data_IF_947999673357
#
_entry.id   IF_947999673357
#
_cell.length_a   1.000
_cell.length_b   1.000
_cell.length_c   1.000
_cell.angle_alpha   90.00
_cell.angle_beta   90.00
_cell.angle_gamma   90.00
#
_symmetry.space_group_name_H-M   'P 1'
#
loop_
_entity.id
_entity.type
_entity.pdbx_description
1 polymer ?
#
# COMPACT_ATOMS: atom_id res chain seq x y z
N UNK A 1 -27.24 17.70 -8.09
CA UNK A 1 -26.18 16.68 -8.17
C UNK A 1 -24.81 16.48 -7.27
N UNK A 2 -24.61 15.40 -6.52
CA UNK A 2 -24.00 15.53 -5.03
C UNK A 2 -22.63 14.89 -5.96
N UNK A 3 -21.24 15.62 -5.58
CA UNK A 3 -20.17 15.33 -5.91
C UNK A 3 -19.52 14.61 -4.38
N UNK A 4 -20.35 13.94 -4.07
CA UNK A 4 -19.91 12.45 -2.66
C UNK A 4 -19.05 11.53 -3.09
N UNK A 5 -17.80 11.69 -2.92
CA UNK A 5 -16.97 10.79 -2.90
C UNK A 5 -16.70 9.50 -1.78
N UNK A 6 -16.93 8.35 -1.33
CA UNK A 6 -17.14 7.75 -0.08
C UNK A 6 -15.49 6.79 -0.05
N UNK A 7 -14.63 6.86 0.54
CA UNK A 7 -13.18 6.48 0.36
C UNK A 7 -13.37 5.34 1.57
N UNK A 8 -12.84 4.23 1.99
CA UNK A 8 -12.34 3.36 2.82
C UNK A 8 -11.33 3.19 2.74
N UNK A 9 -10.46 3.50 4.07
CA UNK A 9 -9.15 2.28 4.03
C UNK A 9 -9.35 0.59 5.00
N UNK A 10 -8.43 0.23 4.55
CA UNK A 10 -8.92 -1.17 5.11
C UNK A 10 -7.62 -2.29 5.16
N UNK A 11 -6.84 -2.55 6.17
CA UNK A 11 -5.77 -3.94 5.89
C UNK A 11 -6.33 -5.24 6.46
N UNK A 12 -6.43 -5.79 5.18
CA UNK A 12 -6.75 -6.83 4.84
C UNK A 12 -5.80 -7.90 5.24
N UNK A 13 -4.76 -7.95 5.67
CA UNK A 13 -4.02 -8.94 6.11
C UNK A 13 -4.42 -9.75 6.03
N UNK A 14 -3.25 -9.53 3.81
CA UNK A 14 -2.80 -10.96 3.20
C UNK A 14 -4.65 -11.76 2.89
N UNK A 15 -5.72 -11.32 3.31
CA UNK A 15 -7.05 -12.15 3.21
C UNK A 15 -7.02 -12.74 4.37
N UNK A 16 -6.25 -12.90 5.57
CA UNK A 16 -6.33 -13.33 6.45
C UNK A 16 -7.63 -13.47 7.88
N UNK A 17 -8.31 -14.55 8.00
CA UNK A 17 -9.11 -14.22 9.12
C UNK A 17 -8.77 -13.65 10.48
N UNK A 18 -9.41 -14.11 11.89
CA UNK A 18 -9.04 -14.16 13.06
C UNK A 18 -8.07 -15.04 13.52
N UNK A 19 -8.27 -16.35 12.55
CA UNK A 19 -8.08 -17.49 12.93
C UNK A 19 -6.75 -18.44 12.08
N UNK A 20 -6.26 -16.77 11.21
CA UNK A 20 -5.12 -16.88 10.04
C UNK A 20 -4.84 -18.10 8.56
N UNK A 21 -6.62 -18.48 8.77
CA UNK A 21 -6.96 -18.55 7.19
C UNK A 21 -7.55 -17.96 6.18
N UNK A 22 -6.82 -17.83 5.10
CA UNK A 22 -7.57 -17.08 3.59
C UNK A 22 -8.92 -16.82 3.59
N UNK A 23 -9.55 -16.23 3.35
CA UNK A 23 -10.86 -15.98 3.43
C UNK A 23 -10.93 -14.30 2.49
N UNK A 24 -11.03 -14.40 1.32
CA UNK A 24 -11.06 -13.15 0.26
C UNK A 24 -12.92 -13.08 0.31
N UNK A 25 -13.31 -13.88 0.45
CA UNK A 25 -14.88 -13.79 0.55
C UNK A 25 -16.03 -12.45 1.14
N UNK A 26 -15.31 -13.12 3.03
CA UNK A 26 -15.15 -11.99 4.07
C UNK A 26 -14.65 -10.83 3.27
N UNK A 27 -13.59 -10.70 3.16
CA UNK A 27 -12.78 -9.14 2.87
C UNK A 27 -14.12 -8.69 1.69
N UNK A 28 -14.09 -9.28 0.52
CA UNK A 28 -15.33 -8.65 0.01
C UNK A 28 -16.55 -8.35 0.54
N UNK A 29 -17.13 -8.87 1.06
CA UNK A 29 -18.70 -8.98 2.26
C UNK A 29 -18.41 -7.65 2.53
N UNK A 30 -17.48 -7.62 3.47
CA UNK A 30 -17.35 -6.31 4.75
C UNK A 30 -16.73 -4.64 3.56
N UNK A 31 -16.14 -4.91 2.59
CA UNK A 31 -16.07 -3.54 1.29
C UNK A 31 -17.30 -3.55 1.13
N UNK A 32 -17.92 -4.40 0.38
CA UNK A 32 -19.73 -4.22 -0.27
C UNK A 32 -20.39 -3.30 0.80
N UNK A 33 -20.03 -4.06 1.67
CA UNK A 33 -21.20 -3.40 2.86
C UNK A 33 -21.07 -1.71 3.28
N UNK A 34 -19.47 -1.18 2.51
CA UNK A 34 -19.46 -0.03 2.95
C UNK A 34 -20.38 0.60 1.65
N UNK A 35 -20.25 0.26 1.11
CA UNK A 35 -20.64 0.86 -0.42
C UNK A 35 -19.85 2.09 -0.50
N UNK A 36 -18.63 1.77 -0.71
CA UNK A 36 -17.35 2.77 -0.96
C UNK A 36 -17.42 2.72 -2.56
N UNK A 37 -16.65 4.24 -2.64
CA UNK A 37 -16.80 4.50 -3.82
C UNK A 37 -15.03 4.08 -4.41
N UNK A 38 -14.30 4.78 -3.62
CA UNK A 38 -12.97 3.97 -3.66
C UNK A 38 -11.98 3.39 -2.50
N UNK A 39 -11.54 2.35 -2.18
CA UNK A 39 -11.04 1.68 -1.78
C UNK A 39 -9.64 1.51 -1.44
N UNK A 40 -8.94 1.49 -0.61
CA UNK A 40 -7.63 2.17 0.01
C UNK A 40 -7.15 0.66 0.67
N UNK A 41 -6.39 -0.62 0.14
CA UNK A 41 -5.85 -1.94 0.75
C UNK A 41 -4.82 -1.82 1.59
N UNK A 42 -4.23 -2.29 2.36
CA UNK A 42 -3.40 -2.72 2.83
C UNK A 42 -2.93 -4.08 3.79
N UNK A 43 -1.89 -4.50 3.45
CA UNK A 43 -0.99 -5.72 3.42
C UNK A 43 -1.95 -6.90 2.48
N UNK A 44 -1.60 -5.97 1.27
CA UNK A 44 -1.94 -7.14 0.00
C UNK A 44 -0.96 -7.98 -0.92
N UNK A 45 -1.26 -9.21 -0.65
CA UNK A 45 -0.19 -10.24 -1.55
C UNK A 45 -1.30 -10.08 -2.89
N UNK A 46 0.37 -10.65 -3.90
CA UNK A 46 -0.09 -10.67 -5.07
C UNK A 46 0.96 -12.04 -5.77
N UNK A 47 0.01 -13.05 -5.56
CA UNK A 47 0.93 -14.27 -5.96
C UNK A 47 1.89 -14.63 -4.78
N UNK A 48 1.61 -14.18 -3.59
CA UNK A 48 3.09 -13.59 -2.62
C UNK A 48 3.46 -15.64 -1.60
N UNK A 49 2.44 -16.15 -2.14
CA UNK A 49 2.98 -17.33 -0.94
C UNK A 49 1.78 -18.12 -0.97
N UNK A 50 2.28 -19.38 -0.23
CA UNK A 50 1.06 -20.41 0.60
C UNK A 50 -0.09 -19.56 1.68
N UNK A 51 0.71 -18.51 2.55
CA UNK A 51 -0.42 -17.53 3.29
C UNK A 51 -1.94 -17.59 2.35
N UNK A 52 -1.42 -17.09 1.39
CA UNK A 52 -2.43 -16.26 0.61
C UNK A 52 -2.57 -16.91 -0.48
N UNK A 53 -2.47 -18.37 -1.07
CA UNK A 53 -2.65 -19.32 -1.87
C UNK A 53 -2.55 -19.05 -3.50
N UNK A 54 -0.89 -18.06 -3.31
CA UNK A 54 -0.38 -17.74 -4.19
C UNK A 54 -1.75 -16.95 -5.49
N UNK A 55 -2.60 -16.30 -4.74
CA UNK A 55 -3.84 -15.50 -4.82
C UNK A 55 -3.29 -13.75 -5.95
N UNK A 56 -4.26 -13.75 -6.71
CA UNK A 56 -3.45 -12.11 -7.09
C UNK A 56 -4.66 -11.07 -6.19
N UNK A 57 -4.86 -11.14 -5.31
CA UNK A 57 -5.52 -10.62 -4.44
C UNK A 57 -6.18 -9.63 -5.03
N UNK A 58 -5.36 -7.92 -5.53
CA UNK A 58 -6.19 -6.96 -6.39
C UNK A 58 -6.90 -7.51 -7.71
N UNK A 59 -6.59 -8.12 -8.31
CA UNK A 59 -7.35 -8.38 -9.42
C UNK A 59 -8.23 -9.29 -8.74
N UNK A 60 -8.55 -10.01 -7.94
CA UNK A 60 -9.86 -10.88 -7.43
C UNK A 60 -10.84 -9.71 -6.42
N UNK A 61 -10.26 -8.85 -5.66
CA UNK A 61 -11.00 -8.09 -4.92
C UNK A 61 -11.32 -7.07 -6.20
N UNK A 62 -11.04 -6.25 -7.08
CA UNK A 62 -11.64 -5.67 -8.11
C UNK A 62 -12.51 -6.76 -9.01
N UNK A 63 -12.43 -7.78 -9.31
CA UNK A 63 -13.42 -8.38 -10.30
C UNK A 63 -14.61 -8.73 -9.47
N UNK A 64 -14.39 -9.28 -7.65
CA UNK A 64 -15.62 -9.43 -6.87
C UNK A 64 -16.45 -7.91 -6.93
N UNK A 65 -15.82 -6.68 -6.54
CA UNK A 65 -16.30 -5.59 -6.57
C UNK A 65 -16.98 -4.84 -7.79
N UNK A 66 -16.50 -5.65 -8.66
CA UNK A 66 -16.71 -5.08 -10.16
C UNK A 66 -16.23 -3.37 -10.28
N UNK A 67 -14.71 -3.26 -9.46
CA UNK A 67 -13.76 -2.20 -9.29
C UNK A 67 -12.54 -2.11 -10.66
N UNK A 68 -11.95 -1.33 -10.83
CA UNK A 68 -10.92 -1.13 -11.42
C UNK A 68 -9.96 -1.09 -10.84
N UNK A 69 -8.48 -1.91 -10.47
CA UNK A 69 -7.84 -1.90 -9.22
C UNK A 69 -6.27 -1.02 -9.88
N UNK A 70 -5.67 -0.32 -8.87
CA UNK A 70 -4.36 -0.01 -9.40
C UNK A 70 -3.24 -0.36 -7.68
N UNK A 71 -2.09 -1.30 -8.12
CA UNK A 71 -1.42 -2.14 -7.25
C UNK A 71 0.18 -0.90 -7.17
N UNK A 72 0.38 -1.41 -6.34
CA UNK A 72 1.58 -0.91 -5.69
C UNK A 72 2.47 -2.03 -4.68
N UNK A 73 3.79 -3.02 -5.34
CA UNK A 73 4.44 -3.81 -4.23
C UNK A 73 5.09 -2.46 -3.46
N UNK A 74 5.39 -2.85 -2.01
CA UNK A 74 6.49 -2.27 -1.48
C UNK A 74 7.70 -3.41 -1.46
N UNK A 75 7.11 -4.98 -1.87
CA UNK A 75 8.09 -6.01 -1.66
C UNK A 75 7.90 -6.38 -3.26
N UNK A 76 8.77 -7.14 -3.77
CA UNK A 76 8.86 -8.00 -4.73
C UNK A 76 9.92 -8.84 -4.81
N UNK A 77 9.45 -10.63 -4.89
CA UNK A 77 10.20 -11.43 -4.75
C UNK A 77 10.13 -12.44 -5.85
N UNK A 78 11.37 -13.08 -6.42
CA UNK A 78 11.56 -13.68 -7.98
C UNK A 78 10.38 -15.16 -7.76
N UNK A 79 10.31 -15.38 -9.28
CA UNK A 79 9.10 -16.17 -9.12
C UNK A 79 9.24 -17.86 -8.49
N UNK A 80 9.01 -18.54 -7.83
CA UNK A 80 9.10 -19.70 -7.26
C UNK A 80 9.61 -20.93 -8.24
N UNK A 81 10.02 -21.80 -7.74
CA UNK A 81 10.48 -22.53 -8.92
C UNK A 81 9.07 -23.28 -9.42
N UNK A 82 8.99 -23.13 -10.26
CA UNK A 82 7.68 -23.81 -11.17
C UNK A 82 7.23 -22.59 -11.58
N UNK A 83 7.05 -21.20 -11.06
CA UNK A 83 6.48 -20.01 -11.71
C UNK A 83 6.85 -18.99 -12.49
N UNK A 84 6.46 -18.52 -13.45
CA UNK A 84 6.93 -17.55 -13.83
C UNK A 84 7.04 -16.10 -13.71
N UNK A 85 6.01 -15.90 -12.33
CA UNK A 85 5.50 -14.61 -11.93
C UNK A 85 6.39 -14.10 -10.75
N UNK A 86 6.30 -13.13 -10.24
CA UNK A 86 7.11 -12.51 -9.26
C UNK A 86 6.12 -12.70 -7.97
N UNK A 87 6.63 -12.38 -6.50
CA UNK A 87 6.01 -12.74 -5.95
C UNK A 87 6.07 -11.20 -4.89
N UNK A 88 4.62 -10.56 -4.88
CA UNK A 88 4.41 -9.31 -4.03
C UNK A 88 3.66 -9.01 -3.15
N UNK A 89 3.88 -8.16 -2.35
CA UNK A 89 2.93 -7.57 -1.48
C UNK A 89 3.50 -5.85 -1.43
N UNK A 90 1.65 -5.31 -0.48
CA UNK A 90 2.05 -3.77 -1.06
C UNK A 90 0.60 -3.49 -0.89
N UNK A 91 0.37 -2.40 -1.08
CA UNK A 91 -0.83 -1.57 -1.53
C UNK A 91 -2.11 -1.67 -2.78
N UNK A 92 -3.17 -1.25 -2.74
CA UNK A 92 -3.70 -1.49 -3.40
C UNK A 92 -4.86 -0.56 -3.62
N UNK A 93 -5.39 0.48 -4.75
CA UNK A 93 -6.30 1.46 -4.45
C UNK A 93 -7.53 0.75 -5.65
N UNK A 94 -8.95 0.25 -5.44
CA UNK A 94 -9.83 -0.17 -5.57
C UNK A 94 -11.15 1.18 -5.80
N UNK A 95 -11.61 1.10 -7.41
CA UNK A 95 -12.39 1.95 -7.49
C UNK A 95 -13.15 1.66 -8.67
N UNK A 96 -14.75 2.44 -8.55
CA UNK A 96 -15.86 2.42 -9.49
C UNK A 96 -15.74 3.41 -10.15
N UNK A 97 -15.29 4.39 -10.07
CA UNK A 97 -14.79 5.49 -10.68
C UNK A 97 -13.76 5.57 -11.68
N UNK A 98 -13.26 6.04 -12.62
CA UNK A 98 -12.06 5.83 -13.52
C UNK A 98 -10.75 6.51 -12.56
N UNK A 99 -9.59 5.68 -12.32
CA UNK A 99 -8.83 5.83 -11.67
C UNK A 99 -7.56 5.85 -12.07
N UNK A 100 -6.13 7.00 -12.52
CA UNK A 100 -5.83 6.98 -13.24
C UNK A 100 -3.98 7.30 -12.34
N UNK A 101 -3.48 6.47 -12.32
CA UNK A 101 -1.67 6.28 -11.57
C UNK A 101 -1.14 7.93 -11.59
N UNK A 102 -0.89 8.46 -10.32
CA UNK A 102 -0.57 9.96 -10.93
C UNK A 102 1.05 9.76 -11.19
N UNK A 103 1.09 10.46 -12.30
CA UNK A 103 2.42 11.10 -12.37
C UNK A 103 3.39 12.34 -11.23
N UNK A 104 4.35 11.85 -10.73
CA UNK A 104 5.07 12.62 -9.54
C UNK A 104 6.45 12.70 -10.49
N UNK A 105 6.91 13.78 -9.56
CA UNK A 105 8.21 13.88 -10.31
C UNK A 105 9.30 13.04 -9.65
N UNK A 106 10.11 12.36 -10.36
CA UNK A 106 11.03 11.21 -10.41
C UNK A 106 11.82 11.76 -9.01
N UNK A 107 11.65 11.19 -7.63
CA UNK A 107 12.39 11.30 -6.54
C UNK A 107 13.75 11.03 -6.95
N UNK A 108 14.63 11.50 -7.55
CA UNK A 108 16.22 11.02 -7.97
C UNK A 108 17.15 10.35 -6.72
N UNK A 109 17.06 9.21 -7.07
CA UNK A 109 17.93 8.45 -6.15
C UNK A 109 19.25 9.09 -5.56
N UNK A 110 19.32 9.65 -4.58
CA UNK A 110 20.49 10.42 -3.93
C UNK A 110 21.87 9.49 -3.97
N UNK A 111 22.59 10.38 -4.57
CA UNK A 111 23.83 10.04 -5.20
C UNK A 111 24.60 9.61 -3.69
N UNK A 112 24.54 9.11 -2.76
CA UNK A 112 24.92 9.35 -1.20
C UNK A 112 25.86 7.45 -1.09
N UNK A 113 25.30 6.96 -1.65
CA UNK A 113 25.66 5.31 -1.41
C UNK A 113 24.65 4.46 -0.59
N UNK A 114 23.64 5.35 -0.11
CA UNK A 114 22.71 4.27 0.55
C UNK A 114 21.57 3.42 -0.18
N UNK A 115 22.14 1.94 0.03
CA UNK A 115 21.46 0.87 -1.13
C UNK A 115 19.82 1.74 -1.35
N UNK A 116 19.22 0.61 -2.30
CA UNK A 116 17.87 0.98 -2.56
C UNK A 116 16.69 0.72 -1.43
N UNK A 117 15.56 1.58 -1.27
CA UNK A 117 14.64 1.30 -0.57
C UNK A 117 14.17 -0.22 -0.35
N UNK A 118 14.00 -0.75 -1.19
CA UNK A 118 13.43 -2.41 -1.73
C UNK A 118 13.99 -3.44 -1.10
N UNK A 119 15.72 -3.34 -0.10
CA UNK A 119 16.33 -4.54 0.31
C UNK A 119 15.56 -4.98 1.60
N UNK A 120 15.25 -6.06 1.96
CA UNK A 120 14.24 -6.69 2.87
C UNK A 120 15.73 -7.23 4.12
N UNK A 121 14.84 -7.27 5.27
CA UNK A 121 15.70 -7.87 6.58
C UNK A 121 14.65 -8.68 7.42
N UNK A 122 15.44 -9.92 8.24
CA UNK A 122 14.52 -10.64 8.67
C UNK A 122 13.64 -10.37 9.83
N UNK A 123 12.56 -11.29 10.13
CA UNK A 123 11.75 -11.37 11.48
C UNK A 123 10.62 -10.41 12.29
N UNK A 124 9.74 -10.66 11.45
CA UNK A 124 8.34 -10.08 12.54
C UNK A 124 7.36 -11.35 12.48
N UNK A 125 7.02 -11.25 14.34
CA UNK A 125 6.47 -11.83 14.59
C UNK A 125 4.80 -12.12 14.06
N UNK A 126 4.29 -11.16 13.40
CA UNK A 126 3.20 -10.93 12.31
C UNK A 126 3.17 -11.54 11.61
N UNK A 127 4.11 -12.06 10.65
CA UNK A 127 4.00 -12.89 9.68
C UNK A 127 4.13 -14.36 10.18
N UNK A 128 3.92 -15.18 9.90
CA UNK A 128 3.92 -17.07 10.04
C UNK A 128 5.10 -17.48 9.11
N UNK A 129 5.68 -16.69 8.40
CA UNK A 129 6.67 -17.32 7.21
C UNK A 129 7.85 -16.55 7.67
N UNK A 130 9.35 -17.06 7.58
CA UNK A 130 10.17 -16.38 8.09
C UNK A 130 10.49 -15.32 6.78
N UNK A 131 11.10 -14.02 7.04
CA UNK A 131 11.15 -13.40 5.89
C UNK A 131 12.27 -13.21 5.11
N UNK A 132 12.35 -13.19 3.44
CA UNK A 132 12.76 -13.56 2.88
C UNK A 132 14.23 -12.94 2.91
N UNK A 133 15.29 -13.89 2.57
CA UNK A 133 16.45 -13.66 2.43
C UNK A 133 16.76 -11.93 2.14
N UNK A 134 17.48 -11.17 2.05
CA UNK A 134 18.19 -9.71 1.45
C UNK A 134 18.36 -10.14 0.08
N UNK A 135 19.06 -10.97 -0.28
CA UNK A 135 19.21 -11.19 -1.82
C UNK A 135 18.48 -11.77 -2.78
N UNK A 136 16.83 -12.15 -2.31
CA UNK A 136 16.39 -11.92 -2.80
C UNK A 136 15.20 -11.29 -3.75
N UNK A 137 14.75 -10.37 -2.98
CA UNK A 137 14.06 -9.05 -3.22
C UNK A 137 14.68 -8.52 -4.42
N UNK A 138 14.32 -7.97 -5.75
CA UNK A 138 14.47 -7.06 -6.50
C UNK A 138 13.86 -5.96 -6.57
N UNK A 139 14.38 -4.94 -6.67
CA UNK A 139 13.56 -3.48 -7.17
C UNK A 139 12.13 -3.62 -7.73
N UNK A 140 10.98 -3.37 -7.59
CA UNK A 140 10.15 -3.15 -8.45
C UNK A 140 10.16 -2.72 -8.99
N UNK A 141 9.60 -2.44 -10.41
CA UNK A 141 9.76 -1.53 -12.14
C UNK A 141 9.02 0.00 -11.34
N UNK A 142 9.94 0.62 -11.86
CA UNK A 142 8.91 2.22 -11.32
C UNK A 142 7.59 2.43 -11.92
N UNK A 143 6.54 2.59 -11.71
CA UNK A 143 5.12 2.71 -11.43
C UNK A 143 4.62 4.06 -11.36
N UNK A 144 3.92 4.64 -12.23
CA UNK A 144 3.11 5.71 -12.15
C UNK A 144 2.67 5.88 -10.87
N UNK A 145 2.61 6.88 -9.62
CA UNK A 145 1.83 6.99 -8.64
C UNK A 145 2.81 6.30 -7.72
N UNK A 146 3.62 5.42 -7.66
CA UNK A 146 4.19 4.25 -6.62
C UNK A 146 5.17 5.28 -6.04
N UNK A 147 4.90 5.92 -4.54
CA UNK A 147 6.05 6.59 -3.79
C UNK A 147 6.87 5.27 -2.91
N UNK A 148 8.06 4.83 -3.59
CA UNK A 148 8.71 4.15 -2.31
C UNK A 148 9.18 5.03 -0.97
N UNK A 149 8.99 4.69 0.31
CA UNK A 149 8.98 5.01 1.23
C UNK A 149 10.70 5.09 1.91
N UNK A 150 11.54 5.29 2.65
CA UNK A 150 12.39 5.76 3.07
C UNK A 150 12.32 4.32 4.78
N UNK A 151 13.33 3.18 4.46
CA UNK A 151 14.03 2.98 5.39
C UNK A 151 14.82 3.33 6.22
N UNK A 152 14.84 4.11 7.56
CA UNK A 152 15.94 4.57 8.22
C UNK A 152 16.79 3.39 8.53
N UNK A 153 18.07 3.36 8.03
CA UNK A 153 18.76 2.33 8.73
C UNK A 153 19.82 3.29 9.69
N UNK A 154 20.23 2.40 10.89
CA UNK A 154 20.96 2.50 11.98
C UNK A 154 19.83 3.30 13.00
N UNK A 155 19.12 3.38 13.17
CA UNK A 155 18.09 3.62 14.71
C UNK A 155 18.61 2.20 15.38
N UNK A 156 18.93 2.29 16.87
CA UNK A 156 19.05 1.38 17.45
C UNK A 156 17.39 0.45 17.93
N UNK A 157 17.72 -0.34 17.34
CA UNK A 157 15.83 -1.74 17.19
C UNK A 157 16.37 -2.07 16.25
N UNK A 158 14.71 -2.96 15.91
CA UNK A 158 14.83 -3.94 14.00
C UNK A 158 14.65 -2.64 13.27
N UNK A 159 15.07 -3.70 11.90
CA UNK A 159 15.69 -3.36 10.71
C UNK A 159 13.75 -2.55 10.06
N UNK A 160 13.25 -1.40 9.51
CA UNK A 160 12.60 -1.13 9.13
C UNK A 160 11.76 -1.92 8.04
N UNK A 161 10.75 -2.30 7.72
CA UNK A 161 10.30 -2.80 6.54
C UNK A 161 9.90 -1.95 5.33
N UNK A 162 10.20 -2.88 4.04
CA UNK A 162 10.14 -1.51 3.06
C UNK A 162 8.51 -1.43 2.23
N UNK A 163 8.36 -0.54 2.86
CA UNK A 163 7.20 0.12 2.69
C UNK A 163 6.98 1.11 1.88
N UNK A 164 5.74 1.32 0.97
CA UNK A 164 5.73 2.48 0.17
C UNK A 164 4.25 3.42 -0.12
N UNK A 165 3.79 4.52 -0.61
CA UNK A 165 2.79 4.38 -1.06
C UNK A 165 1.88 4.51 -2.16
N UNK A 166 1.32 4.60 -2.45
CA UNK A 166 0.13 4.55 -3.85
C UNK A 166 -0.61 6.03 -4.16
N UNK A 167 -0.38 6.89 -4.70
CA UNK A 167 -1.06 8.05 -5.02
C UNK A 167 -2.16 7.92 -6.62
N UNK A 168 -3.08 7.69 -7.04
CA UNK A 168 -3.87 8.27 -8.40
C UNK A 168 -5.00 9.62 -8.18
N UNK A 169 -5.52 9.63 -9.56
CA UNK A 169 -6.87 11.13 -9.61
C UNK A 169 -7.88 9.68 -9.77
N UNK A 170 -8.53 10.59 -9.06
CA UNK A 170 -10.42 9.94 -9.66
C UNK A 170 -11.09 10.78 -9.81
N UNK A 171 -11.55 10.41 -11.08
CA UNK A 171 -12.49 11.34 -11.80
C UNK A 171 -13.88 11.08 -11.09
N UNK A 172 -14.52 12.66 -11.15
CA UNK A 172 -15.82 12.72 -10.22
C UNK A 172 -16.68 13.42 -11.48
N UNK A 173 -16.04 13.84 -13.09
CA UNK A 173 -16.93 14.03 -13.72
C UNK A 173 -18.34 13.83 -13.92
N UNK A 174 -18.27 12.19 -14.21
CA UNK A 174 -19.92 12.06 -14.10
C UNK A 174 -20.47 11.88 -13.05
N UNK A 175 -20.21 12.18 -11.87
CA UNK A 175 -21.19 12.60 -10.47
C UNK A 175 -21.20 14.02 -10.93
N UNK A 176 -20.82 15.28 -11.55
CA UNK A 176 -20.92 16.59 -11.81
C UNK A 176 -20.04 16.98 -10.88
N UNK A 177 -18.98 16.51 -10.41
CA UNK A 177 -17.13 17.11 -9.60
C UNK A 177 -16.20 17.07 -10.92
N UNK A 178 -15.32 17.53 -10.00
CA UNK A 178 -14.13 17.36 -10.86
C UNK A 178 -13.31 16.58 -10.51
N UNK A 179 -12.13 16.59 -10.52
CA UNK A 179 -11.24 15.52 -9.74
C UNK A 179 -10.55 15.36 -8.13
N UNK A 180 -10.04 14.53 -7.64
CA UNK A 180 -9.80 14.36 -6.21
C UNK A 180 -8.49 13.75 -6.27
N UNK A 181 -7.12 13.48 -6.00
CA UNK A 181 -6.31 12.38 -5.37
C UNK A 181 -6.74 11.84 -4.21
N UNK A 182 -6.12 10.19 -4.31
CA UNK A 182 -6.21 9.38 -3.37
C UNK A 182 -5.43 9.00 -3.39
N UNK A 183 -4.72 9.20 -2.04
CA UNK A 183 -3.18 8.50 -1.70
C UNK A 183 -3.83 7.43 -0.52
N UNK A 184 -2.88 6.40 -0.56
CA UNK A 184 -2.90 5.30 -0.03
C UNK A 184 -1.60 4.79 0.95
N UNK A 185 -1.11 3.78 1.71
CA UNK A 185 0.18 3.86 2.49
C UNK A 185 0.02 3.01 3.82
N UNK A 186 1.12 2.25 3.91
CA UNK A 186 1.15 1.64 4.83
C UNK A 186 2.34 1.73 5.69
N UNK A 187 2.31 2.95 6.80
CA UNK A 187 3.69 2.94 7.26
C UNK A 187 4.53 1.86 7.79
N UNK A 188 5.57 1.92 9.00
CA UNK A 188 6.66 1.60 9.59
C UNK A 188 5.62 0.56 10.73
N UNK A 189 5.36 -0.04 11.33
CA UNK A 189 4.85 -1.15 12.72
C UNK A 189 5.86 -0.72 13.71
N UNK A 190 6.92 -0.47 13.81
CA UNK A 190 8.11 -0.85 14.64
C UNK A 190 8.64 0.03 14.92
N UNK A 191 8.66 1.53 15.03
CA UNK A 191 9.31 2.78 15.33
C UNK A 191 8.77 3.52 15.07
N UNK A 192 8.73 4.50 16.07
CA UNK A 192 7.79 6.07 15.59
C UNK A 192 8.82 6.80 14.76
N UNK A 193 10.13 6.90 14.68
CA UNK A 193 11.12 7.59 13.78
C UNK A 193 11.17 6.94 12.38
N UNK A 194 10.89 5.80 12.45
CA UNK A 194 10.90 5.48 10.71
C UNK A 194 9.32 5.85 10.48
N UNK A 195 8.64 5.97 11.31
CA UNK A 195 6.96 6.76 10.48
C UNK A 195 7.32 7.74 10.46
N UNK A 196 8.36 8.87 11.18
CA UNK A 196 8.43 10.06 10.90
C UNK A 196 9.16 10.50 9.74
N UNK A 197 9.97 9.81 9.50
CA UNK A 197 11.00 9.64 8.06
C UNK A 197 10.14 9.34 6.78
N UNK A 198 9.13 8.42 7.42
CA UNK A 198 8.13 8.31 6.12
C UNK A 198 7.22 9.20 5.52
N UNK A 199 6.51 9.67 6.65
CA UNK A 199 5.65 10.48 6.89
C UNK A 199 6.43 11.70 6.03
N UNK A 200 7.41 12.35 6.52
CA UNK A 200 8.13 13.66 6.29
C UNK A 200 8.30 13.29 5.02
N UNK A 201 8.73 12.03 4.38
CA UNK A 201 9.13 11.89 2.89
C UNK A 201 7.78 11.71 1.87
N UNK A 202 6.90 11.49 2.42
CA UNK A 202 5.39 11.80 1.95
C UNK A 202 4.99 12.76 1.74
N UNK A 203 4.98 13.85 2.97
CA UNK A 203 4.64 15.03 2.66
C UNK A 203 5.42 16.02 1.70
N UNK A 204 6.61 15.36 1.54
CA UNK A 204 7.97 16.11 0.59
C UNK A 204 6.64 15.66 -1.15
N UNK A 205 7.25 14.23 -0.87
CA UNK A 205 6.55 14.16 -2.54
C UNK A 205 4.85 14.66 -3.05
N UNK A 206 4.42 14.80 -1.83
CA UNK A 206 2.78 15.49 -2.23
C UNK A 206 2.65 16.88 -2.58
N UNK A 207 4.04 17.67 -2.14
CA UNK A 207 3.66 19.26 -1.89
C UNK A 207 3.74 19.59 -3.13
N UNK A 208 3.82 19.01 -4.14
CA UNK A 208 3.26 19.46 -5.67
C UNK A 208 1.65 19.36 -6.02
N UNK A 209 0.57 18.25 -4.96
CA UNK A 209 -0.41 18.34 -5.58
C UNK A 209 -1.10 19.70 -5.43
N UNK A 210 -2.10 19.75 -5.94
CA UNK A 210 -3.38 21.11 -6.65
C UNK A 210 -4.81 20.23 -6.34
N UNK A 211 -5.39 21.22 -5.48
CA UNK A 211 -6.71 20.38 -5.18
C UNK A 211 -6.84 19.50 -4.18
N UNK A 212 -8.45 18.67 -4.29
CA UNK A 212 -8.44 17.71 -3.48
C UNK A 212 -8.23 16.77 -3.40
N UNK A 213 -7.27 16.30 -2.31
CA UNK A 213 -6.49 15.02 -1.95
C UNK A 213 -7.09 14.74 -0.45
N UNK A 214 -7.12 13.04 -0.40
CA UNK A 214 -7.15 12.63 0.83
C UNK A 214 -5.94 11.32 1.14
N UNK A 215 -4.96 11.35 1.77
CA UNK A 215 -4.82 10.70 2.37
C UNK A 215 -5.12 9.54 3.26
N UNK A 216 -4.90 8.36 2.94
CA UNK A 216 -5.89 7.61 3.82
C UNK A 216 -4.62 6.52 4.46
N UNK A 217 -4.56 5.08 4.96
CA UNK A 217 -3.94 4.06 5.26
C UNK A 217 -3.77 3.72 6.56
N UNK A 218 -2.71 2.25 6.53
CA UNK A 218 -2.64 2.00 8.01
C UNK A 218 -1.09 2.83 8.49
N UNK A 219 -1.50 3.71 9.54
CA UNK A 219 -0.03 4.43 9.80
C UNK A 219 0.76 3.84 10.78
N UNK A 220 -0.05 2.79 11.25
CA UNK A 220 0.51 2.43 12.56
C UNK A 220 0.93 3.35 13.81
N UNK A 221 -0.08 4.55 13.48
CA UNK A 221 0.20 5.43 14.98
C UNK A 221 -0.79 5.54 15.27
N UNK A 222 -0.75 5.47 17.04
CA UNK A 222 -2.06 6.03 18.06
C UNK A 222 -2.31 7.13 17.49
N UNK A 223 -3.81 7.05 17.37
CA UNK A 223 -4.09 8.45 18.46
C UNK A 223 -3.36 9.66 19.57
N UNK A 224 -2.59 10.61 19.17
CA UNK A 224 -2.43 11.62 20.14
C UNK A 224 -3.36 11.31 21.46
N UNK A 225 -3.41 11.63 22.59
CA UNK A 225 -4.53 11.76 23.44
C UNK A 225 -5.04 13.26 23.28
N UNK A 226 -6.38 13.56 23.23
CA UNK A 226 -6.61 14.70 22.87
C UNK A 226 -6.25 15.46 23.91
N UNK A 227 -5.21 17.03 23.26
CA UNK A 227 -4.78 17.18 24.70
C UNK A 227 -6.09 17.97 25.59
N UNK A 228 -5.34 17.89 27.06
CA UNK A 228 -6.46 18.11 27.93
C UNK A 228 -6.31 19.68 27.72
N UNK A 229 -7.37 20.54 27.29
CA UNK A 229 -7.59 22.01 27.59
C UNK A 229 -8.20 22.50 27.98
#
# INVERSE_FOLDING_TARGET
MSSRLRVVSFNIRHGASAVNRLDLSRTLEVIRGTEADVVALQEVDRRFGERSGYEDQPGRLAEGLSMDALYAPAITLPAPSGRAEPREYGVALLSKLPLEPLELPVQDRRSDGTPAPDAPVPDDPIHSAPAPDAESVTASAAFPGRIPLPSARGVEGKDPEPRVALAARVDLAGRGGGEATVITTHLDAFTAQHRAAQAAHLATALAPLRGPAVLLGDMNTRAAAPAET
#
